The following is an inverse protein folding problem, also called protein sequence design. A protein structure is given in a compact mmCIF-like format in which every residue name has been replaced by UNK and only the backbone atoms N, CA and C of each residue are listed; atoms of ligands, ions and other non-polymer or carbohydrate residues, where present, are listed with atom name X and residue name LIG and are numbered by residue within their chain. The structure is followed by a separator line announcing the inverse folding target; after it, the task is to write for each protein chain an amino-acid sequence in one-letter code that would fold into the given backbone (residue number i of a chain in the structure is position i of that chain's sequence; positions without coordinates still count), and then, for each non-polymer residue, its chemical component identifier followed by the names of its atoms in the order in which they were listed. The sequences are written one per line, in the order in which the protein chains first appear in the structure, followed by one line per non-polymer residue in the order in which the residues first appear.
data_IF_644755726674
#
_entry.id   IF_644755726674
#
_cell.length_a   1.000
_cell.length_b   1.000
_cell.length_c   1.000
_cell.angle_alpha   90.00
_cell.angle_beta   90.00
_cell.angle_gamma   90.00
#
_symmetry.space_group_name_H-M   'P 1'
#
loop_
_entity.id
_entity.type
_entity.pdbx_description
1 polymer ?
#
# COMPACT_ATOMS: atom_id res chain seq x y z
N UNK A 1 -17.80 32.06 7.13
CA UNK A 1 -16.35 31.06 6.21
C UNK A 1 -17.41 30.30 5.06
N UNK A 2 -17.31 30.70 3.95
CA UNK A 2 -17.37 30.18 2.70
C UNK A 2 -16.62 28.44 2.55
N UNK A 3 -17.45 27.54 2.32
CA UNK A 3 -16.76 26.35 1.91
C UNK A 3 -17.51 25.80 0.98
N UNK A 4 -16.57 24.79 -0.23
CA UNK A 4 -17.23 23.96 -1.17
C UNK A 4 -18.26 22.81 -0.93
N UNK A 5 -17.81 22.42 -0.07
CA UNK A 5 -18.71 21.10 0.08
C UNK A 5 -19.11 20.99 1.68
N UNK A 6 -19.78 20.81 2.48
CA UNK A 6 -20.35 19.92 4.04
C UNK A 6 -21.29 18.80 3.30
N UNK A 7 -20.43 18.07 4.26
CA UNK A 7 -21.33 16.75 4.37
C UNK A 7 -21.91 16.72 6.03
N UNK A 8 -22.88 16.38 6.54
CA UNK A 8 -23.53 16.69 7.55
C UNK A 8 -24.81 15.40 7.69
N UNK A 9 -25.11 14.93 8.94
CA UNK A 9 -25.94 13.88 8.96
C UNK A 9 -25.30 12.45 8.91
N UNK A 10 -23.51 12.48 9.26
CA UNK A 10 -22.65 11.18 8.98
C UNK A 10 -22.29 10.98 10.24
N UNK A 11 -21.61 9.27 10.42
CA UNK A 11 -20.76 9.33 11.20
C UNK A 11 -19.35 9.19 11.02
N UNK A 12 -18.59 10.06 12.14
CA UNK A 12 -16.75 10.04 11.19
C UNK A 12 -15.86 8.78 12.54
N UNK A 13 -15.03 8.77 11.51
CA UNK A 13 -14.28 7.40 12.55
C UNK A 13 -13.00 8.53 11.76
N UNK A 14 -12.40 9.44 12.56
CA UNK A 14 -11.55 10.86 12.22
C UNK A 14 -10.03 10.19 12.06
N UNK A 15 -9.83 8.85 12.98
CA UNK A 15 -8.51 8.58 12.59
C UNK A 15 -7.51 9.20 13.43
N UNK A 16 -7.85 10.35 13.88
CA UNK A 16 -6.71 11.47 14.58
C UNK A 16 -6.81 11.31 16.12
N UNK A 17 -5.44 10.76 16.28
CA UNK A 17 -5.25 10.48 18.32
C UNK A 17 -5.32 8.90 17.99
N UNK A 18 -5.54 8.19 19.40
CA UNK A 18 -5.62 6.77 19.52
C UNK A 18 -7.13 6.24 19.30
N UNK A 19 -7.17 4.79 18.52
CA UNK A 19 -8.11 4.33 18.49
C UNK A 19 -8.48 4.94 16.58
N UNK A 20 -10.20 4.80 16.57
CA UNK A 20 -10.97 5.40 15.64
C UNK A 20 -11.21 6.68 15.63
N UNK A 21 -11.22 7.37 16.23
CA UNK A 21 -11.78 8.97 17.44
C UNK A 21 -13.10 8.58 16.53
N UNK A 22 -14.02 7.90 16.96
CA UNK A 22 -15.21 8.13 16.47
C UNK A 22 -16.28 9.01 16.86
N UNK A 23 -16.51 10.13 16.18
CA UNK A 23 -17.84 10.96 16.17
C UNK A 23 -18.99 10.79 15.95
N UNK A 24 -20.01 10.47 16.56
CA UNK A 24 -21.44 10.11 15.91
C UNK A 24 -21.88 11.71 16.00
N UNK A 25 -22.60 11.95 14.68
CA UNK A 25 -23.81 13.17 14.57
C UNK A 25 -22.55 14.13 13.86
N UNK A 26 -21.87 14.00 13.00
CA UNK A 26 -20.45 14.58 12.80
C UNK A 26 -21.11 15.45 11.46
N UNK A 27 -19.95 16.53 11.74
CA UNK A 27 -20.12 17.22 10.49
C UNK A 27 -18.84 17.24 9.56
N UNK A 28 -18.65 17.53 8.50
CA UNK A 28 -17.04 17.47 8.13
C UNK A 28 -17.54 18.57 6.52
N UNK A 29 -16.41 19.98 6.59
CA UNK A 29 -16.31 21.32 5.73
C UNK A 29 -15.45 20.82 5.01
N UNK A 30 -15.09 20.93 3.73
CA UNK A 30 -13.95 20.88 2.71
C UNK A 30 -13.75 21.98 1.72
N UNK A 31 -12.47 23.19 1.47
CA UNK A 31 -12.21 23.76 0.51
C UNK A 31 -10.99 23.85 -0.65
N UNK A 32 -11.10 23.75 -1.83
CA UNK A 32 -10.21 23.73 -2.41
C UNK A 32 -9.50 22.25 -2.17
N UNK A 33 -10.10 21.33 -1.97
CA UNK A 33 -9.92 19.94 -2.35
C UNK A 33 -9.15 19.51 -0.34
N UNK A 34 -8.97 20.32 0.46
CA UNK A 34 -9.08 20.16 1.63
C UNK A 34 -9.64 19.72 3.04
N UNK A 35 -9.70 19.47 3.76
CA UNK A 35 -10.38 19.28 4.87
C UNK A 35 -10.34 20.93 5.78
N UNK A 36 -11.19 22.12 6.15
CA UNK A 36 -11.39 23.13 6.90
C UNK A 36 -12.09 22.87 8.05
N UNK A 37 -12.93 21.58 8.57
CA UNK A 37 -14.05 21.78 9.42
C UNK A 37 -13.94 20.19 9.62
N UNK A 38 -14.04 19.74 10.93
CA UNK A 38 -14.27 18.56 11.70
C UNK A 38 -14.91 18.85 12.82
N UNK A 39 -16.22 18.11 13.01
CA UNK A 39 -17.02 18.54 14.34
C UNK A 39 -18.23 18.24 14.64
N UNK A 40 -18.76 17.80 15.96
CA UNK A 40 -20.02 17.77 15.85
C UNK A 40 -21.31 18.23 15.41
N UNK A 41 -22.21 17.64 15.22
CA UNK A 41 -23.09 18.04 14.67
C UNK A 41 -23.77 19.77 14.95
N UNK A 42 -23.57 21.12 14.29
CA UNK A 42 -24.39 22.24 14.99
C UNK A 42 -22.71 23.32 15.30
N UNK A 43 -21.92 22.28 14.85
CA UNK A 43 -20.62 22.93 14.85
C UNK A 43 -20.18 24.12 13.83
N UNK A 44 -21.25 23.43 12.51
CA UNK A 44 -21.25 24.25 11.31
C UNK A 44 -21.73 25.87 11.27
N UNK A 45 -22.54 26.16 12.17
CA UNK A 45 -23.57 27.60 12.53
C UNK A 45 -23.03 29.05 11.41
N UNK A 46 -21.30 28.61 11.32
CA UNK A 46 -20.46 29.62 10.77
C UNK A 46 -20.15 29.64 9.56
N UNK A 47 -20.46 27.91 8.96
CA UNK A 47 -19.90 27.95 7.41
C UNK A 47 -21.29 28.24 6.25
N UNK A 48 -20.70 28.53 5.49
CA UNK A 48 -21.67 28.60 4.34
C UNK A 48 -21.18 27.87 2.84
N UNK A 49 -21.82 26.86 2.79
CA UNK A 49 -21.26 25.68 1.74
C UNK A 49 -22.09 26.08 0.48
N UNK A 50 -21.12 26.09 -0.34
CA UNK A 50 -21.51 25.94 -1.94
C UNK A 50 -22.56 24.76 -2.09
N UNK A 51 -22.26 23.37 -1.63
CA UNK A 51 -22.66 22.51 -2.12
C UNK A 51 -22.98 21.35 -0.22
N UNK A 52 -24.05 20.93 -0.10
CA UNK A 52 -24.36 20.56 1.26
C UNK A 52 -24.93 19.33 0.92
N UNK A 53 -24.01 18.23 1.61
CA UNK A 53 -24.57 16.91 1.30
C UNK A 53 -24.95 16.27 2.19
N UNK A 54 -26.47 15.60 2.29
CA UNK A 54 -26.83 15.11 3.56
C UNK A 54 -26.12 13.38 3.45
N UNK A 55 -25.33 13.01 4.60
CA UNK A 55 -24.68 11.56 4.96
C UNK A 55 -26.13 10.18 5.11
N UNK A 56 -26.94 11.10 5.49
CA UNK A 56 -28.27 9.85 5.68
C UNK A 56 -27.80 8.87 6.95
N UNK A 57 -26.67 9.11 7.94
CA UNK A 57 -26.61 8.47 8.92
C UNK A 57 -25.51 8.01 8.69
N UNK A 58 -24.59 8.22 7.25
CA UNK A 58 -23.36 6.79 7.03
C UNK A 58 -22.46 7.53 7.41
N UNK A 59 -21.49 5.97 7.76
CA UNK A 59 -20.27 6.37 8.26
C UNK A 59 -19.18 6.78 7.30
N UNK A 60 -18.65 7.65 8.04
CA UNK A 60 -17.26 8.14 7.03
C UNK A 60 -15.94 7.92 7.55
N UNK A 61 -14.65 7.81 6.77
CA UNK A 61 -13.35 7.11 7.23
C UNK A 61 -13.11 8.31 6.47
N UNK A 62 -11.24 8.53 6.74
CA UNK A 62 -10.23 9.05 5.49
C UNK A 62 -10.66 7.59 4.15
N UNK A 63 -10.54 7.89 3.50
CA UNK A 63 -10.14 7.56 1.89
C UNK A 63 -9.10 6.40 2.57
N UNK A 64 -9.22 5.19 1.80
CA UNK A 64 -8.23 3.65 2.05
C UNK A 64 -7.53 4.42 1.60
N UNK A 65 -5.84 3.72 1.80
CA UNK A 65 -4.59 3.70 1.73
C UNK A 65 -3.88 2.26 1.81
N UNK A 66 -3.58 1.76 0.60
CA UNK A 66 -2.80 0.53 0.59
C UNK A 66 -1.61 1.03 -0.27
N UNK A 67 -0.46 0.65 0.86
CA UNK A 67 0.26 1.24 1.05
C UNK A 67 1.57 0.08 0.80
N UNK A 68 1.30 -0.59 -0.05
CA UNK A 68 2.14 -1.99 -0.11
C UNK A 68 1.69 -2.67 -1.80
N UNK A 69 2.03 -2.38 -2.79
CA UNK A 69 1.54 -3.33 -4.06
C UNK A 69 2.83 -3.60 -5.34
N UNK A 70 2.56 -4.11 -6.21
CA UNK A 70 3.57 -4.43 -7.00
C UNK A 70 2.14 -4.63 -8.46
N UNK A 71 1.42 -3.93 -8.54
CA UNK A 71 -0.10 -3.79 -9.05
C UNK A 71 0.52 -3.98 -10.33
N UNK A 72 1.55 -3.42 -11.41
CA UNK A 72 2.11 -2.77 -12.89
C UNK A 72 2.88 -4.56 -13.15
N UNK A 73 1.99 -5.12 -13.56
CA UNK A 73 2.80 -6.02 -14.22
C UNK A 73 1.91 -6.60 -15.59
N UNK A 74 2.37 -7.55 -16.86
CA UNK A 74 2.20 -8.32 -17.58
C UNK A 74 1.54 -9.72 -17.35
N UNK A 75 0.78 -10.48 -17.85
CA UNK A 75 0.62 -12.00 -17.84
C UNK A 75 0.00 -12.54 -16.67
N UNK A 76 0.35 -13.46 -15.95
CA UNK A 76 -0.55 -14.16 -15.02
C UNK A 76 0.29 -15.65 -14.90
N UNK A 77 0.27 -15.70 -13.85
CA UNK A 77 0.90 -17.05 -13.16
C UNK A 77 -0.24 -18.24 -12.56
N UNK A 78 -1.40 -17.90 -12.91
CA UNK A 78 -2.29 -18.92 -12.71
C UNK A 78 -2.43 -20.23 -12.78
N UNK A 79 -1.50 -20.49 -14.35
CA UNK A 79 -1.19 -21.95 -14.57
C UNK A 79 -0.26 -22.74 -13.34
N UNK A 80 0.77 -21.66 -12.84
CA UNK A 80 1.72 -22.11 -11.98
C UNK A 80 1.42 -22.53 -10.99
N UNK A 81 0.17 -21.36 -10.37
CA UNK A 81 -1.04 -22.07 -8.55
C UNK A 81 -1.40 -23.28 -9.75
N UNK A 82 -1.89 -23.78 -10.63
CA UNK A 82 -2.74 -24.82 -11.24
C UNK A 82 -1.84 -25.88 -11.47
N UNK A 83 -0.62 -25.87 -11.56
CA UNK A 83 0.64 -26.89 -11.39
C UNK A 83 1.08 -27.31 -10.36
N UNK A 84 0.82 -26.38 -9.06
CA UNK A 84 1.40 -26.50 -7.78
C UNK A 84 0.32 -26.91 -7.12
N UNK A 85 -0.84 -26.99 -6.94
CA UNK A 85 -1.98 -28.28 -6.49
C UNK A 85 -2.04 -29.47 -7.80
N UNK A 86 -1.29 -29.41 -8.62
CA UNK A 86 -1.18 -30.83 -9.05
C UNK A 86 -0.08 -31.25 -8.22
N UNK A 87 0.87 -30.83 -7.54
CA UNK A 87 1.84 -31.46 -6.84
C UNK A 87 3.42 -31.19 -7.99
N UNK A 88 3.15 -30.93 -8.77
CA UNK A 88 4.52 -30.11 -9.63
C UNK A 88 5.14 -29.29 -8.58
N UNK A 89 6.47 -29.38 -8.31
CA UNK A 89 7.31 -29.03 -7.14
C UNK A 89 8.34 -27.31 -8.03
N UNK A 90 8.31 -26.45 -6.77
CA UNK A 90 8.53 -25.11 -7.31
C UNK A 90 10.04 -25.18 -8.16
N UNK A 91 10.94 -26.59 -7.72
CA UNK A 91 12.10 -26.35 -8.33
C UNK A 91 12.12 -26.42 -10.10
N UNK A 92 10.72 -27.74 -10.24
CA UNK A 92 10.66 -27.93 -11.52
C UNK A 92 9.75 -26.73 -12.28
N UNK A 93 8.53 -26.13 -11.13
CA UNK A 93 8.20 -24.67 -12.03
C UNK A 93 9.56 -23.71 -12.39
N UNK A 94 10.48 -23.90 -11.71
CA UNK A 94 11.34 -23.00 -11.66
C UNK A 94 12.27 -22.73 -13.10
N UNK A 95 13.06 -24.37 -13.29
CA UNK A 95 13.39 -24.65 -14.21
C UNK A 95 12.77 -24.90 -15.56
N UNK A 96 11.39 -25.01 -15.90
CA UNK A 96 10.60 -24.15 -16.65
C UNK A 96 10.33 -22.74 -16.64
N UNK A 97 11.12 -21.93 -15.99
CA UNK A 97 11.39 -20.39 -16.54
C UNK A 97 9.66 -20.01 -15.87
N UNK A 98 9.30 -20.54 -14.79
CA UNK A 98 7.79 -19.75 -13.93
C UNK A 98 8.61 -18.88 -12.97
N UNK A 99 7.88 -18.89 -11.80
CA UNK A 99 8.29 -17.89 -10.49
C UNK A 99 8.35 -16.44 -11.01
N UNK A 100 9.25 -15.58 -10.50
CA UNK A 100 8.90 -14.37 -10.14
C UNK A 100 9.95 -13.41 -12.20
N UNK A 101 11.01 -15.04 -12.58
CA UNK A 101 11.23 -14.45 -13.79
C UNK A 101 10.57 -14.45 -15.06
N UNK A 102 9.37 -15.50 -14.84
CA UNK A 102 7.86 -15.38 -15.97
C UNK A 102 7.35 -14.14 -16.13
N UNK A 103 6.78 -13.09 -14.96
CA UNK A 103 6.37 -11.95 -14.89
C UNK A 103 7.34 -10.71 -15.48
N UNK A 104 8.69 -11.33 -14.79
CA UNK A 104 9.88 -10.54 -15.34
C UNK A 104 9.94 -10.44 -17.38
N UNK A 105 9.85 -11.29 -17.44
CA UNK A 105 9.48 -11.53 -19.07
C UNK A 105 8.73 -11.26 -19.43
N UNK A 106 7.19 -11.54 -19.16
CA UNK A 106 5.77 -10.75 -19.74
C UNK A 106 6.00 -9.45 -19.59
N UNK A 107 6.83 -8.80 -18.61
CA UNK A 107 6.63 -7.17 -18.24
C UNK A 107 7.20 -6.47 -19.20
N UNK A 108 9.08 -7.11 -19.54
CA UNK A 108 9.47 -6.36 -20.53
C UNK A 108 9.14 -6.92 -21.89
N UNK A 109 8.39 -7.59 -22.44
CA UNK A 109 7.76 -7.91 -24.19
C UNK A 109 6.97 -6.97 -23.79
N UNK A 110 5.84 -6.70 -22.85
CA UNK A 110 4.61 -5.57 -22.72
C UNK A 110 5.01 -4.29 -23.45
N UNK A 111 4.12 -3.38 -24.41
CA UNK A 111 4.22 -2.04 -23.96
C UNK A 111 3.87 -1.09 -22.90
N UNK A 112 3.62 0.17 -22.93
CA UNK A 112 3.16 0.98 -21.96
C UNK A 112 1.80 0.96 -21.73
N UNK A 113 1.01 0.54 -22.83
CA UNK A 113 0.05 0.61 -23.36
C UNK A 113 -0.79 -0.86 -22.73
N UNK A 114 0.00 -2.20 -22.86
CA UNK A 114 -0.41 -3.20 -22.31
C UNK A 114 -0.41 -3.31 -20.97
N UNK A 115 0.69 -2.78 -20.62
CA UNK A 115 0.61 -2.56 -19.16
C UNK A 115 -0.21 -1.99 -18.21
N UNK A 116 -0.48 -1.09 -19.15
CA UNK A 116 -1.50 -0.44 -18.06
C UNK A 116 -3.11 -0.97 -18.07
N UNK A 117 -3.26 -1.42 -19.84
CA UNK A 117 -4.48 -2.21 -19.90
C UNK A 117 -4.51 -3.15 -19.02
N UNK A 118 -3.91 -4.39 -18.30
CA UNK A 118 -3.84 -5.25 -18.26
C UNK A 118 -3.83 -5.13 -16.38
N UNK A 119 -3.17 -3.72 -15.95
CA UNK A 119 -3.53 -3.85 -14.66
C UNK A 119 -4.53 -2.70 -13.82
N UNK A 120 -5.14 -1.90 -15.34
CA UNK A 120 -6.29 -1.27 -14.81
C UNK A 120 -7.21 -2.03 -14.09
N UNK A 121 -7.96 -3.33 -14.04
CA UNK A 121 -8.77 -4.05 -13.50
C UNK A 121 -8.24 -3.73 -11.93
N UNK A 122 -7.08 -4.23 -11.75
CA UNK A 122 -6.59 -4.38 -10.26
C UNK A 122 -6.98 -3.31 -9.74
N UNK A 123 -6.56 -2.17 -10.39
CA UNK A 123 -6.68 -0.77 -9.58
C UNK A 123 -8.13 -0.29 -9.51
N UNK A 124 -9.02 -0.77 -10.52
CA UNK A 124 -10.32 -0.20 -9.92
C UNK A 124 -10.86 -1.26 -9.33
N UNK A 125 -10.73 -2.58 -9.18
CA UNK A 125 -11.22 -3.59 -8.11
C UNK A 125 -10.38 -2.52 -6.34
N UNK A 126 -9.30 -2.25 -6.06
CA UNK A 126 -9.49 -1.76 -5.03
C UNK A 126 -9.89 0.26 -4.85
N UNK A 127 -9.89 0.48 -6.34
CA UNK A 127 -10.74 2.09 -6.29
C UNK A 127 -11.91 1.96 -5.66
N UNK A 128 -12.85 0.66 -6.26
CA UNK A 128 -14.30 -0.07 -5.85
C UNK A 128 -14.40 -0.03 -4.00
N UNK A 129 -12.97 -0.76 -3.18
CA UNK A 129 -13.47 -0.73 -1.86
C UNK A 129 -12.78 0.32 -1.22
N UNK A 130 -12.75 1.84 -1.68
CA UNK A 130 -12.62 3.30 -1.12
C UNK A 130 -11.13 3.83 -1.05
N UNK A 131 -9.99 3.10 -1.93
CA UNK A 131 -8.61 3.50 -1.76
C UNK A 131 -8.68 4.46 -3.00
N UNK A 132 -8.09 5.29 -1.93
CA UNK A 132 -8.13 6.98 -2.68
C UNK A 132 -6.36 6.85 -3.07
N UNK A 133 -5.40 6.72 -2.06
CA UNK A 133 -4.20 6.24 -1.90
C UNK A 133 -3.90 5.02 -2.50
N UNK A 134 -2.56 4.79 -3.56
CA UNK A 134 -1.83 3.34 -3.48
C UNK A 134 -0.48 3.75 -3.92
N UNK A 135 0.14 3.10 -3.31
CA UNK A 135 1.68 2.51 -3.56
C UNK A 135 1.42 1.69 -4.44
N UNK A 136 2.64 1.90 -5.29
CA UNK A 136 2.38 1.05 -6.65
C UNK A 136 4.33 0.99 -6.87
N UNK A 137 4.66 -0.36 -6.71
CA UNK A 137 5.95 -0.92 -6.92
C UNK A 137 6.75 -0.79 -8.54
N UNK A 138 7.86 -0.96 -8.53
CA UNK A 138 8.27 -1.66 -9.90
C UNK A 138 8.73 -2.83 -9.60
N UNK A 139 9.74 -3.26 -10.25
CA UNK A 139 10.15 -4.79 -9.53
C UNK A 139 10.45 -5.70 -10.46
N UNK A 140 9.34 -5.55 -11.52
CA UNK A 140 9.18 -6.61 -12.76
C UNK A 140 9.36 -6.13 -13.73
N UNK A 141 10.50 -5.27 -14.15
CA UNK A 141 11.79 -5.00 -15.20
C UNK A 141 13.32 -5.35 -15.52
N UNK A 142 14.03 -4.96 -14.01
CA UNK A 142 15.23 -5.48 -13.76
C UNK A 142 15.98 -4.92 -14.63
N UNK A 143 15.88 -3.99 -15.45
CA UNK A 143 16.71 -2.69 -16.48
C UNK A 143 16.26 -1.60 -15.92
N UNK A 144 16.94 -0.51 -16.16
CA UNK A 144 16.44 0.93 -15.98
C UNK A 144 15.55 1.35 -16.90
N UNK A 145 15.54 0.76 -18.20
CA UNK A 145 14.06 0.92 -18.97
C UNK A 145 12.95 0.49 -18.51
N UNK A 146 12.84 -0.88 -18.43
CA UNK A 146 11.60 -1.51 -17.79
C UNK A 146 11.32 -1.10 -16.66
N UNK A 147 12.30 -0.73 -15.38
CA UNK A 147 12.06 -0.44 -14.19
C UNK A 147 11.37 1.58 -14.35
N UNK A 148 11.98 2.34 -15.65
CA UNK A 148 11.15 3.68 -16.20
C UNK A 148 9.89 3.59 -16.59
N UNK A 149 9.80 2.51 -17.02
CA UNK A 149 8.62 2.03 -17.95
C UNK A 149 7.60 1.97 -16.69
N UNK A 150 7.48 0.80 -15.96
CA UNK A 150 6.63 0.29 -14.70
C UNK A 150 6.28 2.02 -13.97
N UNK A 151 7.07 2.38 -13.48
CA UNK A 151 6.67 3.95 -12.79
C UNK A 151 6.24 4.83 -13.84
N UNK A 152 6.42 5.24 -15.15
CA UNK A 152 5.44 6.20 -15.59
C UNK A 152 4.24 5.53 -15.94
N UNK A 153 3.72 3.88 -16.28
CA UNK A 153 2.06 2.96 -16.15
C UNK A 153 1.80 3.37 -15.25
N UNK A 154 2.48 3.45 -13.72
CA UNK A 154 1.54 3.70 -12.21
C UNK A 154 1.02 5.05 -12.10
N UNK A 155 2.06 6.26 -12.81
CA UNK A 155 1.67 7.47 -12.75
C UNK A 155 0.38 7.43 -13.62
N UNK A 156 0.54 7.12 -14.87
CA UNK A 156 -0.44 7.20 -15.68
C UNK A 156 -1.88 6.70 -15.25
N UNK A 157 -1.63 5.71 -14.28
CA UNK A 157 -2.93 5.02 -14.04
C UNK A 157 -3.66 6.19 -13.09
N UNK A 158 -3.15 6.40 -12.29
CA UNK A 158 -3.65 7.02 -11.37
C UNK A 158 -4.27 8.07 -11.82
N UNK A 159 -4.02 9.28 -12.71
CA UNK A 159 -4.78 9.87 -13.05
C UNK A 159 -5.28 9.49 -13.71
N UNK A 160 -5.65 8.73 -14.55
CA UNK A 160 -6.65 7.77 -15.29
C UNK A 160 -7.53 7.34 -13.96
N UNK A 161 -7.47 6.85 -13.45
CA UNK A 161 -8.56 6.31 -12.26
C UNK A 161 -8.78 7.17 -11.21
N UNK A 162 -8.34 8.27 -11.30
CA UNK A 162 -8.48 8.96 -10.26
C UNK A 162 -8.12 8.67 -8.81
N UNK A 163 -6.81 8.31 -8.64
CA UNK A 163 -6.12 7.22 -7.78
C UNK A 163 -5.15 8.28 -7.54
N UNK A 164 -4.86 8.55 -5.97
CA UNK A 164 -3.52 9.28 -5.83
C UNK A 164 -2.23 7.59 -5.72
N UNK A 165 -1.28 8.54 -6.46
CA UNK A 165 -0.52 7.11 -6.71
C UNK A 165 0.65 7.44 -6.40
N UNK A 166 1.66 6.84 -5.12
CA UNK A 166 2.68 6.56 -4.51
C UNK A 166 3.80 5.70 -4.84
N UNK A 167 4.68 6.13 -6.12
CA UNK A 167 5.37 5.28 -7.11
C UNK A 167 6.61 5.09 -5.93
N UNK A 168 7.36 3.75 -6.10
CA UNK A 168 8.42 3.10 -5.55
C UNK A 168 9.14 2.41 -6.29
N UNK A 169 10.84 2.81 -6.34
CA UNK A 169 11.31 1.76 -7.29
C UNK A 169 12.00 0.95 -6.78
N UNK A 170 11.55 0.05 -6.98
CA UNK A 170 12.15 -1.74 -6.52
C UNK A 170 13.23 -2.56 -7.60
N UNK A 171 13.84 -1.62 -8.13
CA UNK A 171 14.97 -2.39 -8.89
C UNK A 171 15.56 -3.82 -8.11
N UNK A 172 16.01 -3.40 -7.16
CA UNK A 172 16.49 -4.70 -6.15
C UNK A 172 15.29 -5.48 -5.95
N UNK A 173 14.60 -5.92 -6.65
CA UNK A 173 13.10 -7.13 -6.42
C UNK A 173 14.40 -8.90 -6.64
N UNK A 174 14.64 -8.74 -7.46
CA UNK A 174 15.29 -10.09 -7.74
C UNK A 174 16.49 -9.85 -8.57
N UNK A 175 17.89 -10.54 -8.50
CA UNK A 175 18.67 -11.15 -9.54
C UNK A 175 18.53 -11.30 -10.74
N UNK A 176 18.53 -10.63 -12.09
CA UNK A 176 18.24 -11.00 -13.26
C UNK A 176 19.09 -12.05 -13.62
N UNK A 177 18.06 -13.55 -14.50
CA UNK A 177 18.81 -14.64 -15.35
C UNK A 177 20.41 -14.13 -15.41
N UNK A 178 21.26 -15.27 -14.76
CA UNK A 178 22.73 -15.42 -15.13
C UNK A 178 23.20 -14.30 -15.08
N UNK A 179 22.86 -12.98 -14.06
CA UNK A 179 23.91 -12.11 -13.19
C UNK A 179 24.03 -12.57 -11.95
N UNK A 180 25.72 -11.52 -11.91
CA UNK A 180 25.75 -12.10 -10.32
C UNK A 180 25.10 -10.97 -9.67
N UNK A 181 25.04 -10.89 -8.07
CA UNK A 181 24.13 -10.08 -7.26
C UNK A 181 24.78 -9.12 -6.99
N UNK A 182 25.86 -9.14 -6.47
CA UNK A 182 26.98 -7.63 -6.72
C UNK A 182 26.90 -6.98 -7.26
N UNK A 183 27.01 -7.43 -8.72
CA UNK A 183 27.05 -6.58 -9.84
C UNK A 183 25.85 -5.83 -10.34
N UNK A 184 24.84 -6.54 -10.01
CA UNK A 184 23.31 -6.22 -10.26
C UNK A 184 23.30 -5.18 -8.95
N UNK A 185 23.78 -5.59 -7.96
CA UNK A 185 23.50 -4.27 -7.15
C UNK A 185 24.41 -3.17 -7.54
N UNK A 186 25.20 -2.80 -7.84
CA UNK A 186 26.21 -2.08 -8.37
C UNK A 186 25.93 -0.99 -9.43
N UNK A 187 25.19 -1.70 -10.25
CA UNK A 187 23.89 -1.11 -11.27
C UNK A 187 22.74 -0.53 -10.83
N UNK A 188 22.49 -0.60 -10.04
CA UNK A 188 20.88 -0.52 -9.21
C UNK A 188 21.46 0.60 -8.97
N UNK A 189 22.43 0.52 -7.90
CA UNK A 189 22.94 2.01 -7.24
C UNK A 189 23.66 3.00 -7.73
N UNK A 190 24.46 2.78 -9.38
CA UNK A 190 25.77 3.55 -9.50
C UNK A 190 24.50 3.88 -10.70
N UNK A 191 23.63 3.59 -11.37
CA UNK A 191 23.01 3.57 -12.90
C UNK A 191 21.43 3.82 -12.33
N UNK A 192 20.85 2.94 -12.04
CA UNK A 192 19.31 3.17 -11.70
C UNK A 192 18.61 4.09 -10.90
N UNK A 193 19.46 4.47 -9.57
CA UNK A 193 18.58 5.16 -8.36
C UNK A 193 18.94 6.30 -8.86
N UNK A 194 19.75 7.04 -9.59
CA UNK A 194 20.49 8.40 -9.86
C UNK A 194 19.78 8.22 -11.68
N UNK A 195 19.25 7.97 -12.09
CA UNK A 195 18.52 8.08 -13.25
C UNK A 195 16.88 8.48 -12.69
N UNK A 196 16.43 7.29 -11.96
CA UNK A 196 14.89 7.18 -11.47
C UNK A 196 15.01 8.67 -10.70
N UNK A 197 15.80 8.87 -9.64
CA UNK A 197 15.52 10.29 -8.87
C UNK A 197 15.65 11.52 -10.19
N UNK A 198 16.47 11.74 -10.87
CA UNK A 198 17.04 12.47 -11.60
C UNK A 198 15.37 12.67 -12.53
N UNK A 199 14.88 12.60 -12.90
CA UNK A 199 13.51 12.25 -13.58
C UNK A 199 12.01 12.63 -12.49
N UNK A 200 12.23 12.13 -11.53
CA UNK A 200 11.58 12.22 -10.10
C UNK A 200 10.22 11.32 -10.34
N UNK A 201 10.40 9.75 -10.84
CA UNK A 201 9.68 8.90 -11.19
C UNK A 201 9.14 7.84 -9.75
N UNK A 202 10.24 8.23 -9.07
CA UNK A 202 10.22 7.44 -7.24
C UNK A 202 10.20 8.27 -6.27
N UNK A 203 9.02 8.16 -5.11
CA UNK A 203 9.33 9.03 -4.20
C UNK A 203 10.09 7.88 -3.04
N UNK A 204 10.09 6.67 -3.20
CA UNK A 204 10.93 5.84 -2.34
C UNK A 204 11.90 4.69 -3.22
N UNK A 205 12.75 4.31 -2.88
CA UNK A 205 13.38 2.93 -3.10
C UNK A 205 13.15 2.20 -1.68
N UNK A 206 12.94 0.57 -2.68
CA UNK A 206 12.21 -0.49 -1.44
C UNK A 206 13.93 -1.48 -2.44
N UNK A 207 13.96 -2.70 -1.17
CA UNK A 207 14.65 -4.13 -1.90
C UNK A 207 13.90 -5.12 -1.02
N UNK A 208 14.30 -6.55 -1.98
CA UNK A 208 13.83 -7.55 -1.09
C UNK A 208 15.26 -8.06 -0.18
N UNK A 209 15.41 -8.17 0.81
CA UNK A 209 16.30 -8.28 1.96
C UNK A 209 15.74 -9.90 2.07
N UNK A 210 16.38 -10.50 1.30
CA UNK A 210 16.14 -12.18 2.10
C UNK A 210 17.45 -12.90 1.12
N UNK A 211 17.37 -14.60 2.27
CA UNK A 211 18.53 -15.30 1.40
C UNK A 211 18.05 -15.47 -0.16
N UNK A 212 17.22 -15.71 -0.88
CA UNK A 212 16.99 -15.90 -2.48
C UNK A 212 17.39 -14.20 -2.86
N UNK A 213 17.32 -13.96 -2.49
CA UNK A 213 17.71 -12.16 -2.94
C UNK A 213 18.52 -11.49 -2.76
N UNK A 214 18.26 -10.33 -2.43
CA UNK A 214 19.44 -10.10 -1.47
C UNK A 214 20.27 -9.77 0.22
N UNK A 215 21.37 -9.41 0.27
CA UNK A 215 22.13 -9.44 1.32
C UNK A 215 21.84 -8.27 2.02
N UNK A 216 21.97 -8.45 3.22
CA UNK A 216 21.93 -6.83 4.60
C UNK A 216 22.83 -6.28 4.09
N UNK A 217 24.29 -6.62 3.13
CA UNK A 217 25.29 -5.74 2.96
C UNK A 217 24.70 -5.03 1.35
N UNK A 218 24.43 -5.63 0.51
CA UNK A 218 24.11 -4.77 -0.66
C UNK A 218 22.69 -4.01 -0.31
N UNK A 219 21.41 -4.24 0.82
CA UNK A 219 20.64 -3.45 1.13
C UNK A 219 20.96 -2.01 1.89
N UNK A 220 22.24 -2.30 2.52
CA UNK A 220 22.79 -1.18 2.94
C UNK A 220 23.59 -0.48 1.35
N UNK A 221 23.95 -0.57 0.27
CA UNK A 221 24.64 0.08 -0.60
C UNK A 221 23.37 0.77 -1.16
N UNK A 222 22.22 -0.27 -1.57
CA UNK A 222 21.06 0.32 -1.89
C UNK A 222 20.28 1.69 -1.18
N UNK A 223 20.66 1.42 -0.04
CA UNK A 223 20.39 2.32 1.07
C UNK A 223 21.03 4.09 1.26
N UNK A 224 22.43 3.67 1.13
CA UNK A 224 23.19 4.64 0.96
C UNK A 224 22.88 5.62 -0.11
N UNK A 225 22.62 5.03 -1.26
CA UNK A 225 22.41 5.66 -2.63
C UNK A 225 21.64 6.43 -2.73
N UNK A 226 19.98 5.53 -2.40
CA UNK A 226 19.01 6.27 -2.14
C UNK A 226 18.83 8.02 -1.00
N UNK A 227 19.61 7.57 0.33
CA UNK A 227 19.58 8.62 0.64
C UNK A 227 20.78 9.36 0.09
N UNK A 228 21.56 9.67 -0.94
CA UNK A 228 22.35 10.41 -1.44
C UNK A 228 21.58 11.41 -3.07
N UNK A 229 20.38 10.52 -3.21
CA UNK A 229 19.42 11.04 -3.90
C UNK A 229 18.14 11.49 -3.55
N UNK A 230 17.95 11.48 -2.25
CA UNK A 230 17.29 12.26 -1.68
C UNK A 230 15.79 11.44 -1.91
N UNK A 231 15.84 10.33 -1.81
CA UNK A 231 14.46 9.24 -1.99
C UNK A 231 14.71 8.54 -0.56
N UNK A 232 12.85 8.35 -0.19
CA UNK A 232 12.67 7.67 0.95
C UNK A 232 13.19 5.90 0.99
N UNK A 233 13.37 5.50 2.05
CA UNK A 233 13.67 4.03 2.03
C UNK A 233 12.24 3.39 2.89
N UNK A 234 12.50 2.24 2.34
CA UNK A 234 11.19 0.87 2.49
C UNK A 234 11.90 -0.34 2.38
N UNK A 235 11.81 -1.66 2.48
CA UNK A 235 11.93 -2.63 2.96
C UNK A 235 11.25 -4.03 2.80
N UNK A 236 11.37 -5.13 1.75
CA UNK A 236 10.97 -6.02 1.92
C UNK A 236 11.83 -6.99 3.35
N UNK A 237 11.28 -7.16 4.42
CA UNK A 237 12.56 -7.96 5.01
C UNK A 237 10.99 -9.30 5.87
N UNK A 238 12.44 -9.62 6.37
CA UNK A 238 12.02 -11.03 7.13
C UNK A 238 11.14 -11.71 6.65
N UNK A 239 10.59 -12.29 5.46
CA UNK A 239 9.57 -12.35 4.95
C UNK A 239 9.44 -14.29 5.13
N UNK A 240 11.02 -14.66 4.68
CA UNK A 240 11.39 -16.26 5.06
C UNK A 240 12.09 -16.66 5.55
N UNK A 241 12.58 -15.61 6.22
CA UNK A 241 14.05 -15.69 7.15
C UNK A 241 14.61 -14.75 8.13
N UNK A 242 14.81 -14.07 8.78
CA UNK A 242 15.73 -13.18 9.84
C UNK A 242 17.23 -13.18 9.19
N UNK A 243 17.32 -11.56 8.61
CA UNK A 243 18.60 -11.33 8.24
C UNK A 243 18.89 -9.82 9.00
N UNK A 244 17.89 -9.49 9.93
CA UNK A 244 18.11 -8.06 10.58
C UNK A 244 17.83 -7.22 9.81
N UNK A 245 17.19 -7.07 8.34
CA UNK A 245 16.99 -6.34 7.42
C UNK A 245 15.91 -5.26 8.48
N UNK A 246 15.43 -5.25 8.85
CA UNK A 246 14.21 -4.50 9.47
C UNK A 246 15.41 -3.57 10.34
N UNK A 247 16.32 -4.12 10.96
CA UNK A 247 16.92 -3.82 11.95
C UNK A 247 17.65 -2.83 10.68
N UNK A 248 18.63 -2.98 10.05
CA UNK A 248 19.20 -2.48 9.01
C UNK A 248 18.25 -1.00 8.56
N UNK A 249 17.28 -1.56 8.41
CA UNK A 249 16.18 -0.36 7.36
C UNK A 249 15.62 0.84 8.38
N UNK A 250 15.66 0.08 9.88
CA UNK A 250 15.04 1.32 10.67
C UNK A 250 16.00 2.45 11.16
N UNK A 251 17.67 1.67 10.86
CA UNK A 251 18.84 2.29 11.21
C UNK A 251 19.17 3.60 9.70
N UNK A 252 18.29 3.26 8.85
CA UNK A 252 18.64 4.10 8.18
C UNK A 252 17.21 5.21 7.67
N UNK A 253 16.06 5.14 8.81
CA UNK A 253 15.11 5.90 9.14
C UNK A 253 14.15 5.51 7.76
N UNK A 254 14.37 4.14 7.39
CA UNK A 254 13.14 3.84 6.53
C UNK A 254 11.94 4.32 7.34
N UNK A 255 10.63 4.42 5.83
CA UNK A 255 9.39 4.68 6.65
C UNK A 255 8.73 3.59 6.33
N UNK A 256 8.39 2.49 6.11
CA UNK A 256 8.70 0.82 6.50
C UNK A 256 9.22 -0.71 6.62
N UNK A 257 9.12 -1.04 7.50
CA UNK A 257 9.58 -2.60 6.58
C UNK A 257 8.80 -3.25 6.95
N UNK A 258 8.49 -4.67 6.11
CA UNK A 258 6.97 -4.89 5.03
C UNK A 258 7.05 -6.64 5.31
N UNK A 259 6.31 -7.49 5.46
CA UNK A 259 6.38 -8.77 5.87
C UNK A 259 6.43 -9.04 7.26
N UNK A 260 7.73 -9.37 7.87
CA UNK A 260 8.07 -9.39 9.26
C UNK A 260 8.16 -11.05 9.51
N UNK A 261 7.47 -11.66 9.37
CA UNK A 261 6.78 -12.80 9.45
C UNK A 261 8.10 -13.36 10.39
N UNK A 262 9.99 -13.41 10.55
CA UNK A 262 10.57 -13.88 11.26
C UNK A 262 11.35 -12.82 11.83
N UNK A 263 10.83 -11.27 11.93
CA UNK A 263 11.07 -10.35 12.62
C UNK A 263 11.45 -10.64 14.23
N UNK A 264 12.69 -9.84 14.90
CA UNK A 264 12.61 -10.37 16.37
C UNK A 264 12.94 -9.41 17.14
N UNK A 265 13.43 -9.51 17.70
CA UNK A 265 13.40 -8.45 19.41
C UNK A 265 13.90 -7.27 18.98
N UNK A 266 15.23 -7.66 18.51
CA UNK A 266 16.04 -6.50 17.84
C UNK A 266 15.57 -5.67 16.61
N UNK A 267 15.18 -5.89 15.87
CA UNK A 267 14.28 -5.55 14.57
C UNK A 267 13.21 -4.72 15.49
N UNK A 268 12.58 -5.17 16.03
CA UNK A 268 11.05 -4.47 16.98
C UNK A 268 11.80 -3.29 17.58
N UNK A 269 13.10 -3.49 18.31
CA UNK A 269 13.13 -2.44 19.19
C UNK A 269 13.96 -1.23 18.05
N UNK A 270 14.50 -1.76 17.54
CA UNK A 270 15.21 -0.45 16.08
C UNK A 270 13.90 0.23 15.50
N UNK A 271 13.18 -0.58 15.12
CA UNK A 271 11.32 -0.47 14.38
C UNK A 271 10.83 0.86 15.28
N UNK A 272 10.78 0.06 16.74
CA UNK A 272 9.78 1.02 17.40
C UNK A 272 10.83 2.72 17.48
N UNK A 273 12.83 2.45 18.13
CA UNK A 273 13.11 3.41 18.22
C UNK A 273 12.86 4.77 16.96
N UNK A 274 13.14 4.13 15.61
CA UNK A 274 13.29 5.06 14.35
C UNK A 274 11.90 5.48 14.37
N UNK A 275 10.82 4.65 14.60
CA UNK A 275 9.12 5.20 13.82
C UNK A 275 9.05 4.45 12.57
N UNK A 276 9.87 3.53 11.97
CA UNK A 276 9.14 2.63 11.01
C UNK A 276 8.24 1.62 10.92
N UNK A 277 7.35 1.52 10.26
CA UNK A 277 6.31 0.78 10.05
C UNK A 277 6.49 -0.36 9.74
N UNK A 278 5.53 -1.02 10.71
CA UNK A 278 5.76 -2.73 10.44
C UNK A 278 4.38 -2.74 9.36
N UNK A 279 4.67 -3.32 8.30
CA UNK A 279 3.58 -3.47 7.11
C UNK A 279 3.21 -4.92 6.86
N UNK A 280 1.79 -5.11 7.76
CA UNK A 280 1.97 -6.58 7.07
C UNK A 280 0.50 -7.32 6.05
N UNK A 281 1.67 -7.97 5.64
CA UNK A 281 1.09 -8.95 4.28
C UNK A 281 0.41 -10.21 4.38
N UNK A 282 -0.99 -9.71 5.12
CA UNK A 282 -2.15 -11.17 5.55
C UNK A 282 -2.30 -12.17 3.88
N UNK A 283 -2.35 -10.99 2.28
CA UNK A 283 -2.52 -11.63 1.62
C UNK A 283 -1.42 -12.84 1.20
N UNK A 284 -0.12 -12.21 1.52
CA UNK A 284 0.63 -13.21 1.00
C UNK A 284 1.18 -14.47 1.88
N UNK A 285 1.13 -14.52 3.02
CA UNK A 285 0.89 -15.65 3.86
C UNK A 285 0.32 -16.46 4.07
N UNK A 286 -1.16 -16.08 3.40
CA UNK A 286 -2.19 -16.74 3.46
C UNK A 286 -2.03 -17.14 1.99
N UNK A 287 -1.69 -17.09 1.11
CA UNK A 287 -1.68 -17.54 -0.21
C UNK A 287 -0.63 -18.82 -0.28
N UNK A 288 0.81 -18.62 0.01
CA UNK A 288 1.77 -19.20 0.45
C UNK A 288 1.55 -20.00 1.28
N UNK A 289 0.78 -20.09 2.21
CA UNK A 289 0.03 -21.28 3.00
C UNK A 289 1.26 -20.89 4.28
N UNK A 290 2.02 -19.81 4.73
CA UNK A 290 3.32 -19.90 5.69
C UNK A 290 2.70 -19.85 6.84
N UNK A 291 3.35 -20.37 7.88
CA UNK A 291 2.83 -21.22 9.35
C UNK A 291 3.71 -19.72 10.21
N UNK A 292 4.87 -19.52 9.52
CA UNK A 292 5.08 -18.65 10.83
C UNK A 292 4.54 -16.97 11.00
N UNK A 293 3.80 -16.76 12.12
CA UNK A 293 3.24 -15.52 11.90
C UNK A 293 3.98 -14.54 12.25
N UNK A 294 4.30 -13.20 11.86
CA UNK A 294 4.71 -12.08 12.55
C UNK A 294 4.43 -11.64 13.88
N UNK A 295 5.20 -11.01 14.84
CA UNK A 295 5.36 -10.60 16.18
C UNK A 295 4.83 -9.63 16.64
N UNK A 296 3.09 -10.05 16.23
CA UNK A 296 2.55 -8.97 16.37
C UNK A 296 2.31 -8.42 18.09
N UNK A 297 2.28 -9.65 18.62
CA UNK A 297 1.70 -9.09 20.08
C UNK A 297 3.17 -7.99 20.96
N UNK A 298 4.46 -8.68 20.53
CA UNK A 298 5.67 -7.66 20.74
C UNK A 298 5.77 -6.15 19.83
N UNK A 299 5.40 -6.46 18.70
CA UNK A 299 5.55 -5.15 18.22
C UNK A 299 4.00 -4.00 18.81
N UNK A 300 3.83 -4.58 18.88
CA UNK A 300 2.18 -3.92 19.84
C UNK A 300 2.51 -3.31 21.48
N UNK A 301 3.12 -4.35 21.87
CA UNK A 301 3.79 -3.59 23.30
C UNK A 301 5.14 -3.09 23.02
N UNK A 302 5.48 -3.03 22.42
CA UNK A 302 7.04 -1.83 21.52
C UNK A 302 6.36 -0.69 20.99
N UNK A 303 4.72 -0.78 20.80
CA UNK A 303 4.55 0.78 20.13
C UNK A 303 4.62 0.63 19.02
N UNK A 304 5.02 -0.20 17.97
CA UNK A 304 5.54 -0.30 16.77
C UNK A 304 4.63 -0.15 15.67
N UNK A 305 4.38 1.05 14.96
CA UNK A 305 2.93 1.43 14.17
C UNK A 305 2.45 0.07 13.52
N UNK A 306 1.16 -0.54 12.89
CA UNK A 306 1.11 -1.05 12.38
C UNK A 306 -0.05 -1.01 11.25
N UNK A 307 0.44 -1.12 9.60
CA UNK A 307 0.11 -1.05 8.94
C UNK A 307 -0.50 -2.25 7.85
N UNK A 308 -1.18 -2.12 7.39
CA UNK A 308 -1.39 -3.80 6.48
C UNK A 308 -1.70 -3.61 5.16
N UNK A 309 -1.65 -4.13 4.12
CA UNK A 309 -1.66 -3.88 2.52
C UNK A 309 -1.85 -5.11 2.11
N UNK A 310 -2.42 -5.30 0.76
CA UNK A 310 -2.64 -6.19 -0.22
C UNK A 310 -1.64 -6.95 -0.96
N UNK A 311 -0.76 -5.99 -0.64
CA UNK A 311 0.72 -6.70 -1.75
C UNK A 311 0.01 -7.24 -2.88
N UNK A 312 -0.88 -6.18 -3.57
CA UNK A 312 -1.03 -6.81 -4.79
C UNK A 312 -0.21 -6.92 -5.96
N UNK A 313 0.18 -8.68 -6.25
CA UNK A 313 1.39 -9.11 -7.40
C UNK A 313 0.60 -10.26 -7.53
N UNK A 314 1.46 -10.76 -8.96
CA UNK A 314 0.90 -11.86 -9.89
C UNK A 314 1.15 -12.74 -8.84
N UNK A 315 2.31 -13.23 -7.90
CA UNK A 315 3.41 -14.41 -7.43
C UNK A 315 2.80 -15.52 -6.35
N UNK A 316 2.51 -14.03 -4.80
CA UNK A 316 2.69 -14.82 -4.30
C UNK A 316 1.06 -13.33 -3.23
N UNK A 317 0.76 -12.90 -4.05
CA UNK A 317 -0.52 -12.55 -3.33
C UNK A 317 -1.58 -11.94 -3.97
N UNK A 318 -2.00 -12.43 -5.44
CA UNK A 318 -3.05 -11.83 -6.37
C UNK A 318 -4.49 -11.37 -5.93
N UNK A 319 -4.18 -10.72 -4.61
CA UNK A 319 -5.05 -9.66 -3.61
C UNK A 319 -5.70 -8.75 -4.08
N UNK A 320 -6.73 -8.36 -4.76
CA UNK A 320 -7.19 -6.61 -5.23
C UNK A 320 -8.13 -6.18 -4.28
N UNK A 321 -8.38 -6.90 -2.72
CA UNK A 321 -9.28 -5.88 -1.85
C UNK A 321 -8.63 -5.48 -0.14
N UNK A 322 -8.75 -4.69 0.18
CA UNK A 322 -8.52 -4.10 0.77
C UNK A 322 -9.70 -4.74 2.57
N UNK A 323 -11.03 -4.54 1.82
CA UNK A 323 -11.57 -5.01 3.10
C UNK A 323 -11.35 -6.47 2.91
N UNK A 324 -10.94 -7.07 2.25
CA UNK A 324 -10.59 -8.88 2.36
C UNK A 324 -9.20 -9.18 3.00
N UNK A 325 -8.05 -7.67 2.99
CA UNK A 325 -6.75 -7.87 3.42
C UNK A 325 -7.30 -7.66 5.35
N UNK A 326 -8.02 -6.48 5.52
CA UNK A 326 -8.69 -6.23 6.63
C UNK A 326 -8.64 -7.55 7.68
N UNK A 327 -9.31 -8.21 6.96
CA UNK A 327 -10.55 -9.26 7.32
C UNK A 327 -9.29 -10.50 7.91
N UNK A 328 -8.97 -11.08 6.65
CA UNK A 328 -7.47 -11.41 7.02
C UNK A 328 -6.48 -11.16 8.07
N UNK A 329 -6.44 -9.72 8.08
CA UNK A 329 -5.40 -9.11 9.34
C UNK A 329 -6.12 -9.46 10.81
N UNK A 330 -7.12 -9.39 10.73
CA UNK A 330 -8.25 -9.87 11.88
C UNK A 330 -7.91 -11.77 12.26
N UNK A 331 -8.50 -12.21 10.90
CA UNK A 331 -8.59 -14.06 11.17
C UNK A 331 -6.91 -14.29 11.34
N UNK A 332 -5.96 -13.99 10.53
CA UNK A 332 -5.11 -14.99 11.14
C UNK A 332 -3.76 -13.83 12.16
N UNK A 333 -4.05 -12.74 11.76
CA UNK A 333 -2.68 -11.73 12.44
C UNK A 333 -3.65 -11.84 14.27
N UNK A 334 -4.43 -11.72 14.06
CA UNK A 334 -5.29 -11.39 15.44
C UNK A 334 -5.32 -9.75 15.93
N UNK A 335 -5.58 -9.06 14.63
CA UNK A 335 -5.35 -7.89 14.97
C UNK A 335 -7.01 -7.07 15.37
N UNK A 336 -7.16 -6.09 15.84
CA UNK A 336 -8.44 -5.47 16.19
C UNK A 336 -8.87 -4.72 15.08
N UNK A 337 -9.90 -4.52 15.54
CA UNK A 337 -10.61 -3.91 14.59
C UNK A 337 -10.35 -2.31 13.72
N UNK A 338 -9.66 -1.92 15.56
CA UNK A 338 -9.19 -0.47 15.41
C UNK A 338 -7.78 -0.45 14.45
N UNK A 339 -7.07 -1.42 14.85
CA UNK A 339 -5.59 -1.59 13.85
C UNK A 339 -5.47 -1.94 12.94
N UNK A 340 -6.97 -2.78 12.46
CA UNK A 340 -7.22 -3.19 10.71
C UNK A 340 -7.31 -1.54 10.24
N UNK A 341 -8.39 -0.66 10.99
CA UNK A 341 -8.83 0.21 9.76
C UNK A 341 -7.36 1.49 10.05
N UNK A 342 -7.06 1.27 11.12
CA UNK A 342 -5.86 2.34 11.50
C UNK A 342 -5.21 1.91 9.94
N UNK A 343 -4.71 0.46 9.86
CA UNK A 343 -3.83 -0.12 9.20
C UNK A 343 -4.12 0.24 7.76
N UNK A 344 -4.99 0.75 6.79
CA UNK A 344 -5.01 0.71 5.89
C UNK A 344 -5.06 2.51 6.05
N UNK A 345 -5.22 3.32 7.12
CA UNK A 345 -5.58 4.90 6.88
C UNK A 345 -3.95 5.47 7.62
N UNK A 346 -4.50 5.80 9.05
CA UNK A 346 -3.37 6.19 9.00
C UNK A 346 -2.20 6.29 9.12
N UNK A 347 -1.65 4.51 9.66
CA UNK A 347 -0.48 3.84 9.40
C UNK A 347 -0.13 3.58 8.29
N UNK A 348 -1.13 3.25 7.58
CA UNK A 348 -0.72 3.45 5.74
C UNK A 348 0.12 4.62 5.14
N UNK A 349 -0.53 6.19 5.67
CA UNK A 349 -0.31 7.07 5.48
C UNK A 349 1.25 7.02 5.83
N UNK A 350 1.42 6.90 7.31
CA UNK A 350 2.66 6.88 7.62
C UNK A 350 3.75 5.95 7.14
N UNK A 351 3.45 4.99 6.84
CA UNK A 351 4.20 4.21 5.92
C UNK A 351 4.50 4.60 4.15
N UNK A 352 3.88 5.49 4.13
CA UNK A 352 4.41 6.18 2.41
C UNK A 352 5.05 7.78 3.00
N UNK A 353 5.29 8.48 4.37
CA UNK A 353 5.64 9.45 4.42
C UNK A 353 4.86 10.55 4.34
N UNK A 354 3.53 10.40 4.47
CA UNK A 354 2.32 11.57 4.00
C UNK A 354 1.64 11.18 5.32
N UNK A 355 1.90 11.30 6.46
CA UNK A 355 0.89 11.06 7.23
C UNK A 355 0.41 12.50 8.03
N UNK A 356 1.43 13.72 7.84
CA UNK A 356 0.80 14.90 8.18
C UNK A 356 0.12 15.45 6.75
N UNK A 357 -0.41 14.73 5.52
CA UNK A 357 -1.32 15.42 4.46
C UNK A 357 -2.65 14.34 4.14
N UNK A 358 -2.75 12.96 4.13
CA UNK A 358 -3.79 12.41 4.19
C UNK A 358 -3.97 10.68 5.29
N UNK A 359 -4.46 9.79 5.48
CA UNK A 359 -4.97 9.35 6.44
C UNK A 359 -5.38 9.57 7.41
N UNK A 360 -5.92 10.70 8.17
CA UNK A 360 -6.92 11.10 8.88
C UNK A 360 -8.11 12.40 8.65
N UNK A 361 -9.03 12.29 9.29
CA UNK A 361 -10.10 13.70 8.93
C UNK A 361 -9.90 14.71 9.92
N UNK A 362 -8.98 15.36 9.82
CA UNK A 362 -8.31 16.42 10.26
C UNK A 362 -8.04 17.58 9.39
N UNK A 363 -8.72 18.97 10.61
CA UNK A 363 -8.07 20.24 9.62
C UNK A 363 -7.09 20.35 9.00
N UNK A 364 -6.63 20.98 7.43
CA UNK A 364 -5.42 20.91 6.91
C UNK A 364 -5.43 19.84 6.01
N UNK A 365 -5.83 19.04 6.48
CA UNK A 365 -5.42 17.36 5.14
C UNK A 365 -6.32 17.38 3.90
N UNK A 366 -5.80 16.87 3.19
CA UNK A 366 -6.00 16.61 2.18
C UNK A 366 -7.75 15.92 2.14
N UNK A 367 -9.03 16.00 1.62
CA UNK A 367 -10.11 15.80 1.81
C UNK A 367 -10.25 15.01 0.64
N UNK A 368 -9.33 13.73 1.12
CA UNK A 368 -10.08 12.07 0.73
C UNK A 368 -11.00 11.19 1.88
N UNK A 369 -11.82 10.77 0.82
CA UNK A 369 -12.91 10.31 2.08
C UNK A 369 -13.58 9.11 1.32
N UNK A 370 -14.16 8.16 2.13
CA UNK A 370 -14.98 6.93 1.83
C UNK A 370 -16.11 6.77 2.78
N UNK A 371 -17.06 6.50 1.99
CA UNK A 371 -18.78 6.67 2.69
C UNK A 371 -18.79 5.64 2.93
N UNK A 372 -19.35 5.20 4.11
CA UNK A 372 -19.70 3.01 4.13
C UNK A 372 -21.38 3.35 4.44
N UNK A 373 -21.41 2.24 3.69
CA UNK A 373 -23.33 1.93 4.37
C UNK A 373 -23.04 0.94 5.22
N UNK A 374 -22.64 1.46 6.53
CA UNK A 374 -22.54 -0.07 8.03
C UNK A 374 -23.30 0.57 9.07
N UNK A 375 -23.37 -0.23 10.06
CA UNK A 375 -24.28 -0.03 11.38
C UNK A 375 -22.95 0.54 11.86
N UNK A 376 -22.22 -0.34 12.03
CA UNK A 376 -20.63 0.43 12.73
C UNK A 376 -19.50 0.15 11.94
N UNK A 377 -18.20 0.73 12.80
CA UNK A 377 -16.82 0.38 12.20
C UNK A 377 -16.36 -0.90 11.76
N UNK A 378 -17.01 -1.86 12.83
CA UNK A 378 -16.61 -3.34 12.15
C UNK A 378 -16.93 -4.21 11.53
N UNK A 379 -17.84 -3.62 11.03
CA UNK A 379 -18.61 -4.28 9.50
C UNK A 379 -17.77 -4.45 8.16
N UNK A 380 -17.08 -3.22 8.34
CA UNK A 380 -15.67 -3.24 7.44
C UNK A 380 -14.76 -4.28 7.28
N UNK A 381 -14.55 -4.70 8.53
CA UNK A 381 -13.33 -5.88 8.70
C UNK A 381 -13.88 -7.47 9.01
N UNK A 382 -15.48 -7.21 9.86
CA UNK A 382 -16.29 -8.57 9.87
C UNK A 382 -16.55 -9.40 8.85
N UNK A 383 -16.99 -8.55 7.63
CA UNK A 383 -17.48 -9.24 6.42
C UNK A 383 -16.46 -10.29 5.63
N UNK A 384 -17.10 -10.86 4.82
CA UNK A 384 -15.62 -11.63 3.91
C UNK A 384 -16.51 -11.31 2.35
N UNK A 385 -15.57 -10.94 1.44
CA UNK A 385 -15.97 -10.55 0.21
C UNK A 385 -17.34 -9.32 0.04
N UNK A 386 -17.52 -8.94 0.81
CA UNK A 386 -18.75 -7.50 0.71
C UNK A 386 -18.23 -5.89 0.55
N UNK A 387 -18.57 -5.55 -0.15
CA UNK A 387 -18.27 -3.99 0.00
C UNK A 387 -19.08 -3.36 0.16
N UNK A 388 -18.89 -2.59 1.17
CA UNK A 388 -20.47 -1.92 1.83
C UNK A 388 -19.96 -0.16 1.56
N UNK A 389 -19.10 0.27 0.42
CA UNK A 389 -18.73 1.71 -0.46
C UNK A 389 -19.85 2.41 -0.86
N UNK A 390 -20.49 3.05 -0.22
CA UNK A 390 -21.42 3.83 -0.60
C UNK A 390 -20.56 5.38 -1.76
N UNK A 391 -19.89 5.86 -1.21
CA UNK A 391 -19.10 6.94 -2.18
C UNK A 391 -17.95 7.20 -1.89
N UNK A 392 -16.93 7.45 -2.79
CA UNK A 392 -15.29 7.87 -2.49
C UNK A 392 -15.41 9.69 -3.11
N UNK A 393 -15.03 10.39 -2.04
CA UNK A 393 -14.02 11.31 -2.59
C UNK A 393 -12.92 11.40 -2.38
N UNK A 394 -12.10 12.10 -3.43
CA UNK A 394 -10.92 12.79 -3.58
C UNK A 394 -10.89 13.80 -4.05
N UNK A 395 -9.79 14.55 -2.74
CA UNK A 395 -9.43 16.33 -3.16
C UNK A 395 -10.66 17.10 -3.21
N UNK A 396 -11.62 16.82 -1.79
CA UNK A 396 -13.23 17.43 -1.68
C UNK A 396 -13.78 16.93 -3.15
N UNK A 397 -13.21 16.08 -4.63
CA UNK A 397 -14.59 15.47 -5.49
C UNK A 397 -15.05 14.73 -5.05
N UNK A 398 -16.42 14.39 -5.00
CA UNK A 398 -16.94 13.35 -5.10
C UNK A 398 -16.63 12.36 -6.49
N UNK A 399 -15.86 11.24 -6.16
CA UNK A 399 -16.38 10.49 -7.79
C UNK A 399 -17.85 10.44 -7.83
N UNK A 400 -18.42 10.98 -9.53
CA UNK A 400 -19.42 10.69 -9.88
C UNK A 400 -19.33 9.12 -10.36
N UNK A 401 -20.54 8.79 -9.85
CA UNK A 401 -21.22 7.49 -9.95
C UNK A 401 -20.22 7.16 -11.50
N UNK A 402 -19.75 5.96 -11.49
CA UNK A 402 -18.94 5.28 -12.99
C UNK A 402 -20.07 5.32 -13.92
N UNK A 403 -20.34 5.44 -14.04
CA UNK A 403 -21.74 4.95 -15.58
C UNK A 403 -20.22 3.79 -16.03
N UNK A 404 -21.06 2.78 -14.97
CA UNK A 404 -20.52 1.19 -15.58
C UNK A 404 -21.14 1.14 -16.81
N UNK A 405 -20.67 1.75 -17.99
CA UNK A 405 -20.93 1.40 -19.25
C UNK A 405 -19.99 -0.10 -19.50
N UNK A 406 -20.40 -1.23 -19.21
CA UNK A 406 -19.62 -2.34 -19.71
C UNK A 406 -20.09 -1.99 -21.19
N UNK A 407 -19.20 -1.34 -21.89
CA UNK A 407 -18.98 -1.72 -23.60
C UNK A 407 -18.07 -2.17 -23.82
#
# INVERSE_FOLDING_TARGET
MHVDTLWSNVHLMTLDGEGLGVLRDGVLAATDGRIVHVGPAGSDADLQPTTRIDGEGRWISPGLIDCHTHLVYAGNRANEFEQRLQGVSYAEIARAGGGIVSTVRATRAASPEQLARESRPRLLAMRAEGVTTIEIKSGYGLTLQDERKQLQVARALGEECRVNVVPTFLGAHAVPPGREAQEYTDEVCEVMIPAIAAEGLAEAVDIFCENIAFSPAQARQVFDAARAHGLAIKIHAEQLSNQHGAELAAGFGALSADHIEHLDDAGIAAMAAAGTVAVLLPGAFYFTRDTTLPPIAALRAAGVPLALATDSNPGTSPLTSPLLAMNMGATLFRLTVDECIAGFTREAARALGHGERIGRLAVGMDCDLAIWDIDAPADLVYRIGFNPLHARVVRGQPDLPASWSNT
#
